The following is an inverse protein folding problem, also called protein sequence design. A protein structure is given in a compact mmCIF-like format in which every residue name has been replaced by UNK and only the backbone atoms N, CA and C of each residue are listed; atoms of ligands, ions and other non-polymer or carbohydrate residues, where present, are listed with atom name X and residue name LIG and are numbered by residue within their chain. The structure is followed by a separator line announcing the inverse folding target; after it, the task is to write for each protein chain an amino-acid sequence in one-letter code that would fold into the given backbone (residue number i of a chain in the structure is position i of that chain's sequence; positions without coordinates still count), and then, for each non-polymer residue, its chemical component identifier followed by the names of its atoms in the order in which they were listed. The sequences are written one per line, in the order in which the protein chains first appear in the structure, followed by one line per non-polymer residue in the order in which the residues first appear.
data_IF_922674630655
#
_entry.id   IF_922674630655
#
_cell.length_a   1.000
_cell.length_b   1.000
_cell.length_c   1.000
_cell.angle_alpha   90.00
_cell.angle_beta   90.00
_cell.angle_gamma   90.00
#
_symmetry.space_group_name_H-M   'P 1'
#
loop_
_entity.id
_entity.type
_entity.pdbx_description
1 polymer ?
#
# COMPACT_ATOMS: atom_id res chain seq x y z
N UNK A 1 38.75 14.25 -2.04
CA UNK A 1 38.05 15.44 -2.36
C UNK A 1 36.74 15.10 -2.31
N UNK A 2 36.54 13.93 -3.54
CA UNK A 2 35.21 13.87 -3.86
C UNK A 2 33.79 13.37 -2.99
N UNK A 3 34.38 12.37 -1.74
CA UNK A 3 33.52 11.90 -1.20
C UNK A 3 32.86 13.20 -0.02
N UNK A 4 33.45 13.87 0.49
CA UNK A 4 33.07 15.46 1.07
C UNK A 4 32.07 15.90 0.49
N UNK A 5 32.19 16.64 -0.74
CA UNK A 5 30.99 17.06 -1.49
C UNK A 5 29.74 15.89 -1.68
N UNK A 6 29.85 15.19 -2.00
CA UNK A 6 28.74 13.73 -1.92
C UNK A 6 28.12 13.54 -0.47
N UNK A 7 28.91 13.89 0.44
CA UNK A 7 28.29 13.79 2.45
C UNK A 7 27.59 15.32 2.90
N UNK A 8 28.21 15.98 1.81
CA UNK A 8 27.61 17.68 1.99
C UNK A 8 26.46 17.99 1.10
N UNK A 9 26.36 17.64 0.14
CA UNK A 9 25.00 17.24 -0.86
C UNK A 9 23.79 16.80 -0.10
N UNK A 10 24.27 15.19 0.70
CA UNK A 10 23.29 14.10 1.11
C UNK A 10 22.81 15.38 2.48
N UNK A 11 23.32 15.33 3.12
CA UNK A 11 23.20 16.42 4.21
C UNK A 11 22.13 17.86 4.02
N UNK A 12 22.46 18.44 3.03
CA UNK A 12 21.84 19.63 2.20
C UNK A 12 20.06 19.01 1.97
N UNK A 13 20.37 17.47 0.96
CA UNK A 13 18.90 16.93 1.00
C UNK A 13 18.13 16.46 2.40
N UNK A 14 19.03 16.19 3.40
CA UNK A 14 18.08 15.89 4.18
C UNK A 14 17.36 16.97 5.36
N UNK A 15 18.12 18.04 4.84
CA UNK A 15 17.60 19.55 5.76
C UNK A 15 16.60 20.16 4.48
N UNK A 16 16.93 19.76 3.42
CA UNK A 16 15.87 20.86 2.74
C UNK A 16 14.41 20.21 2.53
N UNK A 17 14.09 18.91 2.66
CA UNK A 17 12.93 18.31 2.13
C UNK A 17 12.22 18.38 3.55
N UNK A 18 11.22 18.91 3.90
CA UNK A 18 10.48 18.87 5.11
C UNK A 18 10.05 17.55 5.24
N UNK A 19 9.78 16.79 6.08
CA UNK A 19 9.42 15.73 6.69
C UNK A 19 7.57 15.37 6.72
N UNK A 20 7.27 15.82 5.53
CA UNK A 20 6.01 15.93 5.41
C UNK A 20 5.02 14.80 5.44
N UNK A 21 4.36 14.51 6.64
CA UNK A 21 3.27 13.18 7.04
C UNK A 21 2.25 13.59 6.67
N UNK A 22 2.01 13.27 5.47
CA UNK A 22 0.65 13.16 4.59
C UNK A 22 -0.20 12.24 5.09
N UNK A 23 -1.46 12.86 5.67
CA UNK A 23 -2.79 12.04 6.48
C UNK A 23 -2.66 11.25 5.36
N UNK A 24 -2.95 10.02 4.79
CA UNK A 24 -2.97 9.25 4.35
C UNK A 24 -4.30 8.79 3.89
N UNK A 25 -5.46 8.47 3.67
CA UNK A 25 -6.65 8.22 3.55
C UNK A 25 -6.52 7.15 2.90
N UNK A 26 -6.70 5.77 4.11
CA UNK A 26 -7.01 4.68 3.74
C UNK A 26 -7.65 4.33 2.76
N UNK A 27 -7.98 3.88 1.80
CA UNK A 27 -9.07 3.50 0.38
C UNK A 27 -9.69 2.37 0.97
N UNK A 28 -9.73 1.65 1.94
CA UNK A 28 -10.25 0.62 2.56
C UNK A 28 -11.23 1.05 3.72
N UNK A 29 -10.86 2.20 3.93
CA UNK A 29 -11.82 3.21 5.22
C UNK A 29 -12.64 3.59 4.25
N UNK A 30 -12.25 4.83 3.38
CA UNK A 30 -12.74 5.95 3.09
C UNK A 30 -13.61 5.70 1.75
N UNK A 31 -13.52 4.73 0.91
CA UNK A 31 -14.60 3.98 -0.10
C UNK A 31 -15.89 3.64 -0.16
N UNK A 32 -16.92 4.29 -0.52
CA UNK A 32 -17.92 3.22 -0.45
C UNK A 32 -18.17 1.81 -1.20
N UNK A 33 -18.84 1.50 -0.80
CA UNK A 33 -19.23 -0.51 -1.61
C UNK A 33 -19.01 -0.09 -3.17
N UNK A 34 -19.52 0.72 -3.58
CA UNK A 34 -19.13 0.90 -5.45
C UNK A 34 -17.95 1.14 -5.85
N UNK A 35 -17.44 2.34 -4.95
CA UNK A 35 -15.97 2.54 -5.01
C UNK A 35 -14.87 1.06 -5.11
N UNK A 36 -15.66 1.15 -4.09
CA UNK A 36 -14.40 -0.10 -3.00
C UNK A 36 -14.23 -1.61 -4.62
N UNK A 37 -15.94 -1.50 -5.06
CA UNK A 37 -16.21 -3.00 -5.89
C UNK A 37 -15.29 -2.03 -7.33
N UNK A 38 -15.42 -1.19 -7.54
CA UNK A 38 -14.39 -0.67 -9.04
C UNK A 38 -13.47 -0.81 -8.87
N UNK A 39 -12.59 -0.45 -7.64
CA UNK A 39 -11.19 -0.38 -7.68
C UNK A 39 -10.58 -1.85 -7.21
N UNK A 40 -10.94 -2.51 -5.99
CA UNK A 40 -10.49 -3.99 -6.14
C UNK A 40 -11.21 -4.98 -6.42
N UNK A 41 -11.95 -4.81 -7.70
CA UNK A 41 -13.32 -6.04 -7.59
C UNK A 41 -13.45 -6.70 -6.96
N UNK A 42 -13.56 -6.70 -5.88
CA UNK A 42 -14.17 -7.59 -4.43
C UNK A 42 -14.91 -6.71 -3.80
N UNK A 43 -16.19 -7.22 -3.58
CA UNK A 43 -17.19 -6.84 -2.44
C UNK A 43 -16.44 -6.29 -1.38
N UNK A 44 -16.69 -5.93 -0.50
CA UNK A 44 -16.16 -5.43 1.03
C UNK A 44 -16.08 -6.57 1.77
N UNK A 45 -17.35 -7.87 1.91
CA UNK A 45 -17.00 -8.69 2.78
C UNK A 45 -16.42 -9.36 1.83
N UNK A 46 -16.09 -9.93 0.34
CA UNK A 46 -15.33 -10.71 -0.39
C UNK A 46 -13.74 -10.16 -0.03
N UNK A 47 -13.37 -9.06 -0.22
CA UNK A 47 -11.66 -8.83 0.43
C UNK A 47 -11.41 -9.04 1.96
N UNK A 48 -12.54 -9.35 2.98
CA UNK A 48 -12.57 -9.41 4.20
C UNK A 48 -12.53 -10.94 4.27
N UNK A 49 -13.41 -11.53 3.47
CA UNK A 49 -12.69 -12.88 3.31
C UNK A 49 -11.77 -13.73 3.04
N UNK A 50 -11.16 -13.10 1.96
CA UNK A 50 -10.08 -13.53 0.97
C UNK A 50 -8.76 -13.27 2.14
N UNK A 51 -8.90 -11.78 2.91
CA UNK A 51 -7.87 -11.11 3.69
C UNK A 51 -7.96 -12.19 5.38
N UNK A 52 -8.99 -13.22 5.49
CA UNK A 52 -8.92 -13.81 6.68
C UNK A 52 -8.29 -15.33 6.13
N UNK A 53 -8.41 -15.65 4.68
CA UNK A 53 -7.94 -16.57 4.39
C UNK A 53 -5.78 -16.52 4.65
N UNK A 54 -5.71 -15.04 3.95
CA UNK A 54 -4.10 -15.15 3.33
C UNK A 54 -3.68 -14.23 4.43
N UNK A 55 -3.82 -13.78 5.83
CA UNK A 55 -3.68 -12.72 6.12
C UNK A 55 -2.37 -13.39 7.03
N UNK A 56 -2.48 -14.42 7.63
CA UNK A 56 -1.12 -14.82 8.20
C UNK A 56 0.08 -15.37 7.30
N UNK A 57 0.12 -15.47 6.12
CA UNK A 57 1.09 -15.44 4.92
C UNK A 57 1.27 -14.04 4.50
N UNK A 58 0.40 -13.22 4.99
CA UNK A 58 0.87 -11.81 4.61
C UNK A 58 1.19 -10.85 5.74
N UNK A 59 1.35 -12.05 7.03
CA UNK A 59 2.19 -11.13 7.98
C UNK A 59 3.44 -10.87 7.98
N UNK A 60 4.61 -9.87 8.64
CA UNK A 60 5.81 -9.80 8.69
C UNK A 60 5.81 -10.53 9.36
N UNK A 61 7.16 -11.82 9.11
CA UNK A 61 8.01 -12.72 10.30
C UNK A 61 9.02 -11.95 11.12
N UNK A 62 8.79 -10.45 10.79
CA UNK A 62 10.16 -9.36 11.98
C UNK A 62 8.77 -8.18 11.71
N UNK A 63 9.59 -7.83 13.05
CA UNK A 63 8.87 -6.36 13.34
C UNK A 63 9.83 -5.45 12.54
N UNK A 64 10.97 -6.01 12.10
CA UNK A 64 11.55 -4.29 11.35
C UNK A 64 11.43 -4.01 9.67
N UNK A 65 10.23 -4.43 9.65
CA UNK A 65 9.18 -4.60 8.24
C UNK A 65 7.58 -4.50 8.03
N UNK A 66 7.34 -4.41 9.47
CA UNK A 66 5.69 -4.09 9.49
C UNK A 66 5.18 -3.04 9.64
N UNK A 67 5.62 -2.15 8.47
CA UNK A 67 4.94 -1.00 7.95
C UNK A 67 3.52 -0.69 7.29
N UNK A 68 2.73 -1.89 6.87
CA UNK A 68 1.71 -1.86 6.20
C UNK A 68 1.53 -3.03 6.80
N UNK A 69 0.03 -3.04 7.56
CA UNK A 69 -1.16 -4.32 7.88
C UNK A 69 -1.30 -5.30 6.27
N UNK A 70 -1.71 -6.28 6.99
CA UNK A 70 -2.02 -6.98 5.77
C UNK A 70 -3.36 -7.26 5.02
N UNK A 71 -4.23 -6.05 5.83
CA UNK A 71 -5.47 -5.77 4.87
C UNK A 71 -4.56 -4.43 3.76
N UNK A 72 -3.87 -3.56 4.06
CA UNK A 72 -3.05 -2.79 2.88
C UNK A 72 -2.15 -3.60 1.86
N UNK A 73 -1.85 -4.50 2.42
CA UNK A 73 -1.03 -5.36 1.46
C UNK A 73 -1.92 -5.87 0.92
N UNK A 74 -2.66 -6.59 0.46
CA UNK A 74 -3.93 -7.39 0.03
C UNK A 74 -4.53 -6.15 -0.98
N UNK A 75 -4.47 -5.20 -0.72
CA UNK A 75 -5.57 -3.87 -1.66
C UNK A 75 -4.26 -3.56 -1.96
N UNK A 76 -3.05 -2.83 -1.86
CA UNK A 76 -1.66 -2.97 -2.70
C UNK A 76 -1.96 -4.04 -4.45
N UNK A 77 -1.72 -5.34 -3.68
CA UNK A 77 -1.79 -6.58 -4.48
C UNK A 77 -3.29 -6.29 -5.41
N UNK A 78 -4.50 -6.18 -4.86
CA UNK A 78 -5.39 -6.27 -5.80
C UNK A 78 -5.64 -5.44 -7.07
N UNK A 79 -5.07 -3.84 -6.12
CA UNK A 79 -4.89 -2.39 -7.48
C UNK A 79 -4.08 -2.93 -8.31
N UNK A 80 -2.34 -3.96 -8.21
CA UNK A 80 -1.90 -3.73 -8.86
C UNK A 80 -2.28 -5.00 -9.79
N UNK A 81 -2.35 -6.12 -10.39
CA UNK A 81 -2.91 -7.05 -10.62
C UNK A 81 -4.53 -6.56 -11.74
N UNK A 82 -5.20 -5.53 -10.98
CA UNK A 82 -6.45 -4.59 -11.38
C UNK A 82 -5.52 -3.68 -12.60
N UNK A 83 -4.61 -2.66 -12.27
CA UNK A 83 -4.26 -1.91 -13.21
C UNK A 83 -3.82 -3.29 -14.53
N UNK A 84 -2.92 -3.83 -14.36
CA UNK A 84 -2.40 -4.92 -15.55
C UNK A 84 -3.78 -5.71 -16.38
N UNK A 85 -4.52 -5.48 -16.03
CA UNK A 85 -6.20 -5.46 -16.48
C UNK A 85 -6.50 -7.23 -16.84
N UNK A 86 -5.74 -7.98 -15.69
CA UNK A 86 -5.73 -9.16 -15.63
C UNK A 86 -7.28 -9.94 -15.18
N UNK A 87 -7.99 -9.12 -14.77
CA UNK A 87 -9.81 -9.36 -13.86
C UNK A 87 -10.47 -9.25 -14.92
N UNK A 88 -10.98 -10.11 -15.30
CA UNK A 88 -12.35 -10.55 -15.58
C UNK A 88 -13.35 -9.27 -14.90
N UNK A 89 -14.24 -8.39 -15.29
CA UNK A 89 -15.17 -7.59 -14.88
C UNK A 89 -16.23 -8.50 -15.69
N UNK A 90 -16.76 -9.39 -14.34
CA UNK A 90 -18.17 -9.83 -14.38
C UNK A 90 -18.97 -8.94 -14.19
N UNK A 91 -20.46 -9.05 -15.19
CA UNK A 91 -21.59 -7.70 -14.75
C UNK A 91 -22.51 -8.35 -14.11
#
# INVERSE_FOLDING_TARGET
MKDTERETIEMFIRIAVPRIFRDRANPIDILDDRAFRERFRLSRNGFYHVLGIVSEDLTPNTVRSASLPAALRLAIFLETIESANNQRITP
#
